data_IF_781575321356
#
_entry.id   IF_781575321356
#
_cell.length_a   1.000
_cell.length_b   1.000
_cell.length_c   1.000
_cell.angle_alpha   90.00
_cell.angle_beta   90.00
_cell.angle_gamma   90.00
#
_symmetry.space_group_name_H-M   'P 1'
#
loop_
_entity.id
_entity.type
_entity.pdbx_description
1 polymer ?
#
# COMPACT_ATOMS: atom_id res chain seq x y z
N UNK A 1 47.99 27.91 -39.90
CA UNK A 1 47.21 28.07 -38.19
C UNK A 1 47.30 26.63 -37.95
N UNK A 2 48.62 27.25 -36.75
CA UNK A 2 48.80 26.12 -36.12
C UNK A 2 48.53 25.72 -34.52
N UNK A 3 47.70 24.79 -34.65
CA UNK A 3 46.63 25.17 -33.56
C UNK A 3 48.02 24.10 -32.41
N UNK A 4 48.44 24.59 -31.29
CA UNK A 4 49.51 24.47 -30.42
C UNK A 4 49.03 23.04 -29.78
N UNK A 5 49.82 22.37 -30.06
CA UNK A 5 49.84 20.86 -29.26
C UNK A 5 49.52 21.12 -27.44
N UNK A 6 50.19 21.91 -26.74
CA UNK A 6 49.66 22.30 -25.90
C UNK A 6 47.94 22.47 -25.52
N UNK A 7 47.28 23.71 -26.34
CA UNK A 7 46.00 23.55 -26.00
C UNK A 7 44.82 22.34 -27.01
N UNK A 8 45.30 21.06 -27.12
CA UNK A 8 44.97 20.02 -27.86
C UNK A 8 44.96 19.05 -26.60
N UNK A 9 46.09 19.08 -25.75
CA UNK A 9 45.91 18.48 -24.74
C UNK A 9 44.81 18.61 -23.47
N UNK A 10 45.03 20.12 -23.48
CA UNK A 10 44.06 20.58 -22.62
C UNK A 10 42.58 20.43 -22.65
N UNK A 11 42.39 20.27 -23.99
CA UNK A 11 40.98 19.64 -24.22
C UNK A 11 40.43 18.43 -24.20
N UNK A 12 41.95 17.36 -24.32
CA UNK A 12 41.47 16.01 -24.35
C UNK A 12 41.43 15.90 -22.94
N UNK A 13 42.01 16.56 -21.96
CA UNK A 13 41.88 16.71 -20.40
C UNK A 13 40.48 16.59 -19.78
N UNK A 14 39.87 17.61 -20.62
CA UNK A 14 38.57 18.56 -20.06
C UNK A 14 37.65 17.47 -20.25
N UNK A 15 37.72 17.06 -22.25
CA UNK A 15 36.79 15.66 -22.50
C UNK A 15 36.78 14.38 -21.50
N UNK A 16 37.55 14.16 -20.77
CA UNK A 16 37.81 13.12 -20.26
C UNK A 16 37.35 12.93 -18.43
N UNK A 17 37.19 13.96 -18.45
CA UNK A 17 36.87 14.34 -16.77
C UNK A 17 35.03 14.68 -16.86
N UNK A 18 34.28 14.70 -17.82
CA UNK A 18 33.09 14.90 -18.40
C UNK A 18 32.43 13.30 -18.36
N UNK A 19 32.88 11.85 -18.31
CA UNK A 19 32.21 11.04 -18.93
C UNK A 19 32.00 10.42 -17.30
N UNK A 20 32.29 11.07 -16.50
CA UNK A 20 32.05 10.51 -14.94
C UNK A 20 30.84 10.90 -14.33
N UNK A 21 29.67 12.33 -14.98
CA UNK A 21 28.67 12.64 -14.07
C UNK A 21 27.51 12.09 -14.69
N UNK A 22 27.31 10.89 -15.13
CA UNK A 22 25.77 9.91 -15.19
C UNK A 22 26.40 8.44 -14.79
N UNK A 23 27.09 8.27 -13.29
CA UNK A 23 26.90 7.11 -12.56
C UNK A 23 25.99 7.24 -11.78
N UNK A 24 24.39 7.18 -12.87
CA UNK A 24 23.34 6.88 -11.55
C UNK A 24 23.46 6.14 -11.13
N UNK A 25 23.84 5.64 -9.99
CA UNK A 25 23.92 4.57 -9.23
C UNK A 25 22.51 4.00 -8.89
N UNK A 26 22.42 2.79 -9.39
CA UNK A 26 20.76 2.35 -9.14
C UNK A 26 20.38 2.49 -7.91
N UNK A 27 19.52 2.76 -7.43
CA UNK A 27 19.19 2.94 -5.88
C UNK A 27 19.30 1.42 -5.54
N UNK A 28 19.57 0.53 -4.44
CA UNK A 28 20.25 -0.35 -3.85
C UNK A 28 19.07 -0.33 -2.97
N UNK A 29 17.92 -0.60 -3.29
CA UNK A 29 16.71 -1.34 -2.01
C UNK A 29 17.10 -2.61 -1.82
N UNK A 30 16.66 -2.98 -0.55
CA UNK A 30 16.34 -3.88 -0.15
C UNK A 30 15.05 -5.18 -0.56
N UNK A 31 15.16 -6.68 -1.07
CA UNK A 31 14.50 -7.11 -1.61
C UNK A 31 13.29 -7.33 -0.63
N UNK A 32 13.19 -6.55 0.59
CA UNK A 32 11.97 -6.76 1.49
C UNK A 32 11.41 -4.95 0.76
N UNK A 33 9.96 -5.32 0.87
CA UNK A 33 9.33 -4.19 0.69
C UNK A 33 9.29 -3.16 1.68
N UNK A 34 9.47 -1.91 1.29
CA UNK A 34 9.57 -0.76 2.63
C UNK A 34 8.66 0.34 2.05
N UNK A 35 7.79 0.94 3.17
CA UNK A 35 6.29 1.61 2.62
C UNK A 35 6.34 3.08 3.51
N UNK A 36 6.05 3.91 3.16
CA UNK A 36 5.64 5.16 4.17
C UNK A 36 4.61 5.98 3.80
N UNK A 37 3.92 6.22 4.60
CA UNK A 37 2.48 7.35 4.15
C UNK A 37 3.01 8.77 3.52
N UNK A 38 1.82 8.64 2.57
CA UNK A 38 2.22 9.88 1.79
C UNK A 38 1.12 10.67 1.71
N UNK A 39 -0.33 10.32 1.86
CA UNK A 39 -1.82 11.10 1.98
C UNK A 39 -2.68 10.27 2.38
N UNK A 40 -3.54 11.31 2.38
CA UNK A 40 -5.10 10.56 2.98
C UNK A 40 -5.86 11.60 2.81
N UNK A 41 -7.16 11.11 1.82
CA UNK A 41 -8.10 12.03 1.42
C UNK A 41 -9.49 11.09 1.87
N UNK A 42 -10.80 11.60 1.47
CA UNK A 42 -11.68 11.13 1.63
C UNK A 42 -12.89 11.97 0.64
N UNK A 43 -13.70 11.10 0.55
CA UNK A 43 -14.90 11.28 -0.35
C UNK A 43 -16.13 11.32 0.12
N UNK A 44 -16.91 11.73 0.18
CA UNK A 44 -18.17 11.99 0.77
C UNK A 44 -19.53 11.37 -0.26
N UNK A 45 -20.12 10.26 0.17
CA UNK A 45 -21.11 10.33 -0.74
C UNK A 45 -22.61 11.48 0.19
N UNK A 46 -23.12 11.79 -0.67
CA UNK A 46 -24.38 12.58 -0.36
C UNK A 46 -25.91 11.94 -0.50
N UNK A 47 -27.07 11.71 0.17
CA UNK A 47 -28.56 11.17 -0.04
C UNK A 47 -29.42 12.64 -1.15
N UNK A 48 -30.38 12.60 -1.23
CA UNK A 48 -30.76 13.53 -1.82
C UNK A 48 -31.30 14.41 -1.27
N UNK A 49 -30.98 14.21 0.40
CA UNK A 49 -31.81 15.66 1.02
C UNK A 49 -29.60 15.78 1.65
N UNK A 50 -28.75 15.70 1.16
CA UNK A 50 -27.23 16.38 1.46
C UNK A 50 -26.95 15.33 2.59
N UNK A 51 -27.23 14.65 3.05
CA UNK A 51 -26.71 14.02 4.75
C UNK A 51 -25.64 13.10 4.15
N UNK A 52 -24.78 13.15 4.74
CA UNK A 52 -23.69 11.83 4.47
C UNK A 52 -24.07 10.62 4.81
N UNK A 53 -23.93 9.69 4.14
CA UNK A 53 -24.56 8.55 3.80
C UNK A 53 -23.07 7.49 3.85
N UNK A 54 -22.19 7.61 3.20
CA UNK A 54 -20.74 7.25 3.10
C UNK A 54 -19.60 8.22 2.85
N UNK A 55 -18.11 7.66 3.71
CA UNK A 55 -17.08 8.17 3.28
C UNK A 55 -16.30 7.05 2.21
N UNK A 56 -15.71 7.15 1.47
CA UNK A 56 -14.46 6.14 0.90
C UNK A 56 -13.38 7.47 1.23
N UNK A 57 -12.43 6.22 1.43
CA UNK A 57 -10.99 7.25 2.34
C UNK A 57 -9.84 6.76 0.96
N UNK A 58 -9.31 7.78 0.89
CA UNK A 58 -7.86 7.10 -0.52
C UNK A 58 -6.91 7.65 0.23
N UNK A 59 -5.89 6.69 0.94
CA UNK A 59 -4.68 6.32 1.10
C UNK A 59 -3.88 6.00 0.21
N UNK A 60 -2.94 7.30 0.11
CA UNK A 60 -1.96 7.02 -0.72
C UNK A 60 -0.60 6.36 0.22
N UNK A 61 0.58 5.51 -0.10
CA UNK A 61 1.50 4.99 0.60
C UNK A 61 2.52 5.23 -0.59
N UNK A 62 4.02 5.58 -0.15
CA UNK A 62 4.74 5.77 -1.13
C UNK A 62 5.64 4.26 -0.66
N UNK A 63 6.02 3.47 -2.19
CA UNK A 63 6.72 2.28 -1.72
C UNK A 63 8.20 2.23 -2.42
N UNK A 64 8.81 1.19 -1.51
CA UNK A 64 10.14 0.92 -2.50
C UNK A 64 10.90 -0.93 -2.59
N UNK A 65 11.33 -1.05 -3.10
CA UNK A 65 11.51 -3.07 -3.61
C UNK A 65 12.03 -2.80 -4.26
N UNK A 66 13.02 -3.82 -3.86
CA UNK A 66 14.85 -3.97 -4.79
C UNK A 66 14.65 -5.06 -6.00
N UNK A 67 13.90 -5.67 -5.86
CA UNK A 67 13.32 -7.43 -6.87
C UNK A 67 12.13 -7.19 -7.92
N UNK A 68 11.69 -5.90 -7.58
CA UNK A 68 10.23 -5.01 -8.14
C UNK A 68 8.96 -6.47 -7.84
N UNK A 69 9.07 -7.38 -7.20
CA UNK A 69 7.78 -8.16 -7.31
C UNK A 69 7.14 -8.03 -5.88
N UNK A 70 6.34 -6.60 -5.58
CA UNK A 70 5.08 -6.22 -5.56
C UNK A 70 4.15 -6.62 -6.28
N UNK A 71 3.34 -7.10 -5.63
CA UNK A 71 1.79 -7.42 -6.07
C UNK A 71 1.64 -8.85 -6.64
N UNK A 72 0.43 -9.18 -6.43
CA UNK A 72 -0.10 -10.11 -6.73
C UNK A 72 -1.27 -10.10 -8.21
N UNK A 73 -1.38 -11.19 -9.53
CA UNK A 73 -1.66 -11.06 -10.36
C UNK A 73 -3.37 -11.71 -10.08
N UNK A 74 -3.95 -11.07 -10.57
CA UNK A 74 -5.49 -12.19 -10.70
C UNK A 74 -5.55 -13.18 -10.70
N UNK A 75 -4.91 -14.11 -11.22
CA UNK A 75 -4.57 -15.50 -11.45
C UNK A 75 -3.76 -16.12 -10.52
N UNK A 76 -2.73 -15.66 -9.33
CA UNK A 76 -2.57 -15.47 -8.03
C UNK A 76 -3.92 -16.14 -7.13
N UNK A 77 -4.30 -17.34 -7.34
CA UNK A 77 -5.42 -17.60 -6.26
C UNK A 77 -5.30 -18.91 -6.33
N UNK A 78 -3.90 -19.67 -6.56
CA UNK A 78 -3.79 -21.13 -6.33
C UNK A 78 -2.82 -21.15 -5.06
N UNK A 79 -2.41 -22.50 -4.73
CA UNK A 79 -1.06 -22.84 -4.50
C UNK A 79 -0.75 -21.52 -2.91
N UNK A 80 0.33 -21.04 -2.45
CA UNK A 80 0.55 -20.19 -1.46
C UNK A 80 -0.61 -19.08 -1.49
N UNK A 81 -0.85 -18.65 -2.50
CA UNK A 81 -2.40 -17.29 -2.50
C UNK A 81 -3.97 -18.15 -2.72
N UNK A 82 -3.32 -19.11 -2.60
CA UNK A 82 -4.91 -19.75 -2.50
C UNK A 82 -5.81 -18.99 -1.44
N UNK A 83 -6.99 -18.74 -1.72
CA UNK A 83 -7.89 -18.36 -0.65
C UNK A 83 -8.48 -19.08 0.69
N UNK A 84 -8.07 -20.21 0.29
CA UNK A 84 -8.14 -20.80 1.46
C UNK A 84 -7.15 -21.90 1.47
N UNK A 85 -6.85 -22.36 2.68
CA UNK A 85 -5.51 -23.32 2.56
C UNK A 85 -6.65 -24.47 2.60
N UNK A 86 -5.49 -25.80 2.46
CA UNK A 86 -6.33 -27.18 2.46
C UNK A 86 -7.24 -27.47 3.61
N UNK A 87 -7.10 -27.12 4.74
CA UNK A 87 -7.53 -27.64 5.73
C UNK A 87 -8.89 -26.62 5.76
N UNK A 88 -9.21 -25.70 4.67
CA UNK A 88 -10.02 -24.91 4.65
C UNK A 88 -10.74 -23.69 5.27
N UNK A 89 -9.45 -23.47 5.95
CA UNK A 89 -9.12 -22.05 6.87
C UNK A 89 -8.86 -20.58 5.91
N UNK A 90 -8.78 -19.52 6.11
CA UNK A 90 -8.81 -18.63 5.31
C UNK A 90 -7.31 -18.52 5.12
N UNK A 91 -6.30 -17.92 4.27
CA UNK A 91 -5.08 -17.88 3.65
C UNK A 91 -4.49 -16.52 4.11
N UNK A 92 -3.60 -16.73 5.00
CA UNK A 92 -3.15 -15.33 5.39
C UNK A 92 -2.46 -14.26 4.49
N UNK A 93 -2.11 -15.26 2.92
CA UNK A 93 -1.32 -14.52 2.20
C UNK A 93 -2.32 -14.51 0.39
N UNK A 94 -3.60 -14.81 0.98
CA UNK A 94 -4.56 -14.19 -0.10
C UNK A 94 -4.46 -12.68 -0.79
N UNK A 95 -4.44 -11.91 0.59
CA UNK A 95 -4.33 -10.53 0.02
C UNK A 95 -2.75 -10.29 0.36
N UNK A 96 -2.61 -9.12 -0.08
CA UNK A 96 -0.75 -8.76 -0.02
C UNK A 96 -0.82 -7.04 0.23
N UNK A 97 -2.31 -6.37 0.46
CA UNK A 97 -1.93 -5.31 0.77
C UNK A 97 -3.32 -5.25 2.45
N UNK A 98 -2.36 -5.18 3.40
CA UNK A 98 -3.19 -5.33 5.11
C UNK A 98 -3.33 -3.76 5.37
N UNK A 99 -4.75 -3.68 5.68
CA UNK A 99 -5.00 -2.83 6.47
C UNK A 99 -6.05 -2.86 7.44
N UNK A 100 -5.86 -2.02 8.59
CA UNK A 100 -6.76 -2.54 10.00
C UNK A 100 -7.13 -1.14 10.68
N UNK A 101 -8.49 -0.61 10.88
CA UNK A 101 -8.91 0.47 11.55
C UNK A 101 -8.80 0.37 12.65
N UNK A 102 -8.52 1.91 12.84
CA UNK A 102 -8.89 2.08 14.55
C UNK A 102 -9.47 3.04 14.73
N UNK A 103 -10.07 3.31 15.65
CA UNK A 103 -10.82 4.11 16.21
C UNK A 103 -10.57 5.30 17.34
N UNK A 104 -10.43 5.90 17.79
CA UNK A 104 -10.30 7.19 18.71
C UNK A 104 -11.62 7.19 19.74
N UNK A 105 -11.31 6.43 20.82
CA UNK A 105 -12.22 6.45 22.09
C UNK A 105 -12.23 7.88 22.27
N UNK A 106 -14.09 8.17 22.43
CA UNK A 106 -14.19 10.13 23.13
C UNK A 106 -13.64 10.35 24.49
N UNK A 107 -13.80 9.20 25.11
CA UNK A 107 -13.32 9.11 26.89
C UNK A 107 -12.21 9.38 27.38
N UNK A 108 -11.48 8.44 26.70
CA UNK A 108 -10.11 7.72 26.61
C UNK A 108 -8.96 8.74 25.84
N UNK A 109 -9.57 9.21 24.54
CA UNK A 109 -8.33 9.72 23.73
C UNK A 109 -7.77 8.25 22.92
N UNK A 110 -7.87 7.21 23.35
CA UNK A 110 -7.04 6.58 22.83
C UNK A 110 -7.45 6.06 21.64
N UNK A 111 -6.75 5.29 20.54
CA UNK A 111 -6.67 4.39 19.27
C UNK A 111 -7.03 2.94 19.67
N UNK A 112 -8.14 2.36 19.43
CA UNK A 112 -8.92 1.27 19.80
C UNK A 112 -8.93 0.41 18.29
N UNK A 113 -8.72 -0.83 17.81
CA UNK A 113 -8.86 -1.39 17.10
C UNK A 113 -10.33 -1.29 16.54
N UNK A 114 -11.41 -0.83 15.80
CA UNK A 114 -12.69 -1.31 15.03
C UNK A 114 -12.78 -2.33 14.76
N UNK A 115 -14.09 -3.62 15.42
CA UNK A 115 -14.14 -4.49 14.82
C UNK A 115 -14.97 -4.32 13.56
N UNK A 116 -14.42 -5.13 12.24
CA UNK A 116 -15.52 -5.20 11.48
C UNK A 116 -16.70 -5.98 11.84
N UNK A 117 -17.55 -5.97 10.93
CA UNK A 117 -18.60 -6.78 10.71
C UNK A 117 -18.32 -8.46 10.70
N UNK A 118 -18.84 -9.38 11.23
CA UNK A 118 -18.65 -10.63 11.02
C UNK A 118 -19.70 -11.06 10.30
N UNK A 119 -19.75 -12.51 9.65
CA UNK A 119 -20.47 -13.19 8.31
C UNK A 119 -19.99 -14.68 8.87
N UNK A 120 -21.51 -15.56 8.02
CA UNK A 120 -20.71 -16.61 8.05
C UNK A 120 -20.55 -17.56 7.31
N UNK A 121 -19.07 -18.14 6.80
CA UNK A 121 -18.83 -18.82 6.06
C UNK A 121 -19.22 -19.53 5.15
N UNK A 122 -19.99 -20.11 4.45
CA UNK A 122 -20.47 -20.28 3.65
C UNK A 122 -20.22 -21.91 3.26
N UNK A 123 -18.70 -21.89 3.48
CA UNK A 123 -18.06 -22.89 3.41
C UNK A 123 -17.61 -24.41 4.85
N UNK A 124 -17.54 -23.51 5.68
CA UNK A 124 -17.15 -24.06 7.14
C UNK A 124 -18.33 -23.75 7.74
N UNK A 125 -19.14 -23.11 8.08
CA UNK A 125 -20.73 -22.68 8.57
C UNK A 125 -19.88 -22.16 10.00
N UNK A 126 -19.07 -21.51 9.67
CA UNK A 126 -18.24 -20.94 11.05
C UNK A 126 -18.86 -19.33 10.83
N UNK A 127 -18.27 -18.24 11.85
CA UNK A 127 -18.07 -16.83 12.12
C UNK A 127 -16.82 -16.68 11.15
N UNK A 128 -16.77 -15.63 10.39
CA UNK A 128 -15.68 -14.91 10.19
C UNK A 128 -15.84 -13.18 10.03
N UNK A 129 -14.50 -12.57 10.99
CA UNK A 129 -14.45 -11.09 10.47
C UNK A 129 -14.15 -10.18 9.13
N UNK A 130 -15.31 -9.78 8.81
CA UNK A 130 -14.78 -9.00 7.36
C UNK A 130 -13.40 -8.31 7.91
N UNK A 131 -13.00 -8.06 6.51
CA UNK A 131 -11.53 -7.30 6.33
C UNK A 131 -11.82 -5.90 5.10
N UNK A 132 -10.87 -4.98 5.13
CA UNK A 132 -10.64 -4.04 4.64
C UNK A 132 -9.11 -4.25 3.34
N UNK A 133 -8.66 -5.41 3.20
CA UNK A 133 -7.38 -5.78 2.84
C UNK A 133 -7.59 -5.92 1.64
N UNK A 134 -6.46 -5.93 0.99
CA UNK A 134 -6.33 -5.40 -0.45
C UNK A 134 -5.64 -6.45 -1.32
N UNK A 135 -5.72 -6.38 -2.47
CA UNK A 135 -4.77 -7.11 -3.55
C UNK A 135 -4.20 -6.11 -4.54
N UNK A 136 -2.79 -6.06 -4.49
CA UNK A 136 -2.35 -4.65 -4.86
C UNK A 136 -1.72 -5.69 -6.11
N UNK A 137 -1.84 -5.29 -7.52
CA UNK A 137 -1.61 -5.89 -8.83
C UNK A 137 0.18 -5.90 -8.93
N UNK A 138 0.59 -6.50 -9.81
CA UNK A 138 1.82 -6.23 -9.99
C UNK A 138 1.94 -5.25 -10.91
N UNK A 139 3.18 -4.77 -10.08
CA UNK A 139 3.79 -3.30 -10.24
C UNK A 139 4.66 -3.40 -11.11
N UNK A 140 5.67 -4.85 -11.57
CA UNK A 140 6.49 -4.86 -12.90
C UNK A 140 5.98 -6.79 -13.03
N UNK A 141 5.93 -6.30 -14.45
CA UNK A 141 6.07 -7.92 -15.24
C UNK A 141 6.92 -8.93 -14.15
N UNK A 142 6.51 -10.15 -14.18
CA UNK A 142 6.97 -11.32 -13.47
C UNK A 142 8.67 -11.42 -14.07
N UNK A 143 8.38 -11.82 -15.11
CA UNK A 143 9.64 -11.72 -15.71
C UNK A 143 10.75 -10.89 -15.69
N UNK A 144 10.71 -9.66 -15.06
CA UNK A 144 11.97 -8.28 -15.34
C UNK A 144 11.70 -8.16 -13.75
N UNK A 145 13.10 -8.33 -13.63
CA UNK A 145 13.86 -7.60 -12.22
C UNK A 145 14.27 -6.75 -11.89
N UNK A 146 13.78 -5.89 -11.24
CA UNK A 146 14.19 -4.27 -10.93
C UNK A 146 14.29 -4.16 -9.83
N UNK A 147 14.88 -2.81 -8.91
CA UNK A 147 14.53 -1.75 -8.21
C UNK A 147 13.41 -1.27 -8.76
N UNK A 148 12.52 -1.14 -7.86
CA UNK A 148 10.91 0.13 -8.06
C UNK A 148 10.44 0.80 -6.90
N UNK A 149 10.38 1.90 -6.86
CA UNK A 149 9.52 2.89 -6.27
C UNK A 149 8.53 3.32 -7.39
N UNK A 150 7.19 3.87 -5.75
CA UNK A 150 6.35 4.73 -6.53
C UNK A 150 5.40 5.11 -5.27
N UNK A 151 4.10 5.37 -5.45
CA UNK A 151 3.16 5.31 -4.93
C UNK A 151 2.01 4.62 -5.17
N UNK A 152 1.58 3.77 -4.25
CA UNK A 152 0.15 2.76 -4.47
C UNK A 152 -1.31 3.65 -3.76
N UNK A 153 -1.92 3.89 -4.57
CA UNK A 153 -3.31 4.52 -3.92
C UNK A 153 -4.53 3.38 -3.90
N UNK A 154 -4.66 3.02 -2.61
CA UNK A 154 -5.74 2.43 -2.10
C UNK A 154 -6.65 2.77 -1.43
N UNK A 155 -7.91 2.60 -2.15
CA UNK A 155 -9.47 3.12 -1.89
C UNK A 155 -10.23 2.24 -1.14
N UNK A 156 -10.12 2.44 0.15
CA UNK A 156 -10.82 1.99 1.13
C UNK A 156 -12.49 2.48 0.98
N UNK A 157 -13.51 2.03 0.22
CA UNK A 157 -14.48 2.03 0.08
C UNK A 157 -15.48 1.72 0.93
N UNK A 158 -16.91 2.20 1.15
CA UNK A 158 -18.06 1.25 1.63
C UNK A 158 -17.93 1.18 3.16
N UNK A 159 -17.28 2.41 3.81
CA UNK A 159 -17.45 2.77 4.94
C UNK A 159 -19.03 2.69 5.71
N UNK A 160 -19.66 2.31 5.09
CA UNK A 160 -21.26 1.99 4.99
C UNK A 160 -21.19 2.01 6.81
N UNK A 161 -21.56 3.42 7.41
CA UNK A 161 -21.75 4.12 9.42
C UNK A 161 -22.52 3.04 10.07
N UNK A 162 -23.50 2.43 9.58
CA UNK A 162 -24.80 1.54 10.40
C UNK A 162 -24.17 -0.20 10.23
N UNK A 163 -23.64 -0.23 9.30
CA UNK A 163 -22.49 -1.55 9.09
C UNK A 163 -21.66 -1.67 10.06
N UNK A 164 -20.42 -1.02 9.93
CA UNK A 164 -19.51 -0.82 10.63
C UNK A 164 -19.28 -0.44 12.03
N UNK A 165 -20.33 0.21 12.76
CA UNK A 165 -20.48 1.13 13.76
C UNK A 165 -20.00 2.74 14.03
N UNK A 166 -19.49 3.36 12.54
CA UNK A 166 -18.82 4.44 12.29
C UNK A 166 -19.82 5.72 13.13
N UNK A 167 -19.70 6.23 14.35
CA UNK A 167 -20.41 7.55 14.68
C UNK A 167 -19.89 9.22 13.72
N UNK A 168 -20.81 9.42 14.03
CA UNK A 168 -20.87 10.85 13.75
C UNK A 168 -19.79 11.53 14.04
N UNK A 169 -18.57 12.27 13.23
CA UNK A 169 -17.63 12.56 14.03
C UNK A 169 -16.86 12.06 14.99
N UNK A 170 -16.38 10.48 13.83
CA UNK A 170 -15.63 9.18 14.46
C UNK A 170 -14.02 10.04 13.58
N UNK A 171 -12.98 9.62 14.88
CA UNK A 171 -11.78 9.99 14.23
C UNK A 171 -11.15 8.56 14.22
N UNK A 172 -10.76 8.40 12.89
CA UNK A 172 -9.73 7.07 12.79
C UNK A 172 -8.74 7.19 12.43
N UNK A 173 -8.31 6.05 12.24
CA UNK A 173 -6.89 5.91 11.80
C UNK A 173 -6.49 4.93 11.26
N UNK A 174 -5.31 4.65 10.17
CA UNK A 174 -5.12 3.02 9.68
C UNK A 174 -3.87 2.72 10.21
N UNK A 175 -3.52 1.02 10.82
CA UNK A 175 -2.56 0.42 10.06
C UNK A 175 -2.36 -0.21 9.12
N UNK A 176 -1.22 0.02 8.22
CA UNK A 176 -0.96 -0.58 7.03
C UNK A 176 0.36 -1.18 7.16
N UNK A 177 0.08 -2.42 6.15
CA UNK A 177 1.26 -3.06 5.94
C UNK A 177 0.99 -3.72 4.08
N UNK A 178 2.57 -4.57 3.59
CA UNK A 178 2.04 -5.31 2.77
C UNK A 178 3.38 -6.43 2.38
N UNK A 179 2.39 -7.76 1.75
CA UNK A 179 3.77 -8.47 1.29
C UNK A 179 4.05 -8.37 -0.32
N UNK A 180 5.35 -8.61 -0.68
CA UNK A 180 5.64 -8.66 -2.00
C UNK A 180 5.13 -10.51 -2.02
N UNK A 181 5.27 -10.87 -3.39
CA UNK A 181 5.34 -12.12 -3.84
C UNK A 181 6.06 -13.41 -3.34
N UNK A 182 7.02 -13.09 -2.94
CA UNK A 182 8.36 -14.12 -2.32
C UNK A 182 7.81 -14.24 -0.65
N UNK A 183 6.84 -13.33 -0.52
CA UNK A 183 6.34 -13.38 1.27
C UNK A 183 6.99 -12.51 1.77
N UNK A 184 8.13 -11.48 1.59
CA UNK A 184 8.36 -10.56 2.63
C UNK A 184 7.37 -9.85 2.60
N UNK A 185 7.38 -9.40 4.26
CA UNK A 185 6.52 -8.47 4.53
C UNK A 185 7.20 -7.23 4.81
N UNK A 186 6.37 -5.86 4.58
CA UNK A 186 6.91 -4.46 4.56
C UNK A 186 6.95 -4.40 6.29
N UNK A 187 7.59 -3.32 6.82
CA UNK A 187 7.74 -2.46 7.95
C UNK A 187 5.89 -2.13 7.84
N UNK A 188 5.60 -1.59 9.01
CA UNK A 188 4.13 -1.07 9.57
C UNK A 188 4.30 -0.25 9.72
N UNK A 189 3.17 0.93 9.45
CA UNK A 189 3.17 2.45 8.97
C UNK A 189 1.58 2.68 9.73
N UNK A 190 1.33 3.51 10.66
CA UNK A 190 0.03 4.50 11.26
C UNK A 190 0.07 5.50 10.42
N UNK A 191 -1.08 5.60 10.30
CA UNK A 191 -2.02 7.22 9.15
C UNK A 191 -1.90 8.01 10.42
N UNK A 192 -1.80 9.09 9.98
CA UNK A 192 -2.57 10.05 10.72
C UNK A 192 -4.06 10.47 10.91
N UNK A 193 -4.64 10.96 11.70
CA UNK A 193 -6.40 10.65 11.66
C UNK A 193 -6.91 11.29 10.76
N UNK A 194 -8.20 10.98 9.96
CA UNK A 194 -9.44 11.52 9.12
C UNK A 194 -10.71 11.40 10.34
N UNK A 195 -10.90 12.75 9.85
CA UNK A 195 -12.64 12.57 10.88
C UNK A 195 -13.56 11.87 9.64
N UNK A 196 -14.46 11.07 9.81
CA UNK A 196 -15.26 10.75 9.08
C UNK A 196 -17.04 10.89 9.50
N UNK A 197 -17.90 10.61 8.69
CA UNK A 197 -19.29 10.88 9.10
C UNK A 197 -19.27 11.93 10.17
N UNK A 198 -19.31 13.50 9.06
CA UNK A 198 -19.31 14.77 9.31
C UNK A 198 -20.64 15.41 8.88
#
# INVERSE_FOLDING_TARGET
MQVSAKNILGYFLLLAIGLNACIFKKPEFPFEPSISFRAMSKKSLLDGNGQVIEDSIFLDIDFKDGNGDIGLSAGDTTGQFARRRPDKSFNPYYYNFYCTIYRRNKFTGVYERLPLPKFIDPVTNTEFESNIHGRVPPLLDKEKQAPIEGTIRYNIGGLFYDVIGINKKDSIRFEVFIYDRALNQSNVITTPAILVNE
#
